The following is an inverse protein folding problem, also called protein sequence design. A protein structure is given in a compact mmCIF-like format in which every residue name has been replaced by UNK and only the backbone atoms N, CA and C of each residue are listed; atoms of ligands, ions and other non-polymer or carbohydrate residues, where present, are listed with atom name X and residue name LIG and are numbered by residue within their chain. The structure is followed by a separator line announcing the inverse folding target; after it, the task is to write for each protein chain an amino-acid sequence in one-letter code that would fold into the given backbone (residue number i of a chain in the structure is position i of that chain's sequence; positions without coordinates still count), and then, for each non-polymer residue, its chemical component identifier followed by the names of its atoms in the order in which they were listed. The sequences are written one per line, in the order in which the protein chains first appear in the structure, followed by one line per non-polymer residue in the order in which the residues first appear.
data_IF_331734268102
#
_entry.id   IF_331734268102
#
_cell.length_a   1.000
_cell.length_b   1.000
_cell.length_c   1.000
_cell.angle_alpha   90.00
_cell.angle_beta   90.00
_cell.angle_gamma   90.00
#
_symmetry.space_group_name_H-M   'P 1'
#
loop_
_entity.id
_entity.type
_entity.pdbx_description
1 polymer ?
#
# COMPACT_ATOMS: atom_id res chain seq x y z
N UNK A 1 -1.17 23.68 -18.79
CA UNK A 1 -0.15 24.34 -18.14
C UNK A 1 0.26 22.84 -17.57
N UNK A 2 1.29 21.43 -17.57
CA UNK A 2 0.91 20.82 -17.01
C UNK A 2 1.24 20.66 -15.59
N UNK A 3 0.80 20.73 -14.46
CA UNK A 3 1.64 20.15 -13.05
C UNK A 3 2.26 19.04 -13.02
N UNK A 4 3.44 19.21 -12.84
CA UNK A 4 4.80 18.76 -12.85
C UNK A 4 4.47 17.56 -11.42
N UNK A 5 3.85 16.60 -11.71
CA UNK A 5 3.65 15.71 -10.83
C UNK A 5 5.13 14.72 -10.76
N UNK A 6 5.60 14.87 -9.40
CA UNK A 6 6.59 13.95 -9.41
C UNK A 6 6.14 12.57 -9.38
N UNK A 7 7.28 12.07 -10.68
CA UNK A 7 7.12 10.59 -10.55
C UNK A 7 7.44 10.06 -9.29
N UNK A 8 6.36 9.71 -8.93
CA UNK A 8 6.04 9.00 -7.76
C UNK A 8 6.55 6.90 -7.75
N UNK A 9 6.89 6.89 -9.23
CA UNK A 9 7.23 6.00 -9.40
C UNK A 9 8.77 5.81 -8.91
N UNK A 10 9.35 6.65 -8.55
CA UNK A 10 10.58 6.84 -7.73
C UNK A 10 11.03 6.86 -6.23
N UNK A 11 9.88 6.68 -5.78
CA UNK A 11 9.46 7.02 -4.18
C UNK A 11 9.33 5.23 -3.85
N UNK A 12 10.04 4.79 -3.58
CA UNK A 12 10.02 3.17 -2.94
C UNK A 12 8.90 2.82 -2.06
N UNK A 13 8.43 3.98 -1.23
CA UNK A 13 7.70 4.28 -0.26
C UNK A 13 6.30 4.32 -0.71
N UNK A 14 5.73 4.93 -1.94
CA UNK A 14 5.02 4.67 -2.77
C UNK A 14 4.51 4.00 -3.94
N UNK A 15 5.00 3.04 -4.05
CA UNK A 15 5.02 1.86 -4.50
C UNK A 15 3.74 2.16 -5.14
N UNK A 16 3.40 1.80 -6.27
CA UNK A 16 2.23 1.72 -6.87
C UNK A 16 2.23 0.69 -8.17
N UNK A 17 0.98 0.47 -8.43
CA UNK A 17 0.92 -0.56 -9.64
C UNK A 17 0.60 0.87 -10.99
N UNK A 18 0.83 0.28 -12.36
CA UNK A 18 0.70 1.14 -13.28
C UNK A 18 -0.89 1.88 -13.24
N UNK A 19 -1.51 2.55 -13.73
CA UNK A 19 -2.97 3.34 -13.67
C UNK A 19 -3.73 2.09 -14.26
N UNK A 20 -3.35 1.98 -15.37
CA UNK A 20 -4.18 1.15 -16.06
C UNK A 20 -4.13 -0.53 -15.78
N UNK A 21 -2.96 -0.66 -15.29
CA UNK A 21 -2.86 -2.59 -14.39
C UNK A 21 -4.27 -2.14 -13.18
N UNK A 22 -4.01 -0.90 -12.75
CA UNK A 22 -4.80 -0.77 -11.31
C UNK A 22 -6.36 -0.62 -11.91
N UNK A 23 -6.86 0.15 -12.90
CA UNK A 23 -8.03 -0.01 -13.45
C UNK A 23 -8.61 -1.05 -14.09
N UNK A 24 -7.60 -2.43 -14.62
CA UNK A 24 -7.88 -3.69 -15.12
C UNK A 24 -8.27 -4.68 -13.74
N UNK A 25 -7.06 -3.97 -12.71
CA UNK A 25 -7.63 -4.31 -11.77
C UNK A 25 -9.01 -4.99 -11.20
N UNK A 26 -9.41 -3.43 -10.94
CA UNK A 26 -10.26 -3.37 -10.25
C UNK A 26 -11.99 -3.04 -11.28
N UNK A 27 -11.49 -3.32 -12.40
CA UNK A 27 -13.01 -3.02 -13.47
C UNK A 27 -13.93 -3.90 -13.05
N UNK A 28 -15.50 -2.92 -12.86
CA UNK A 28 -16.29 -3.69 -12.64
C UNK A 28 -16.87 -4.73 -11.05
N UNK A 29 -15.20 -3.94 -10.28
CA UNK A 29 -15.86 -3.80 -9.23
C UNK A 29 -16.77 -2.50 -8.11
N UNK A 30 -17.48 -3.02 -7.02
CA UNK A 30 -18.37 -1.73 -6.31
C UNK A 30 -17.67 -1.08 -5.72
N UNK A 31 -18.25 0.42 -5.62
CA UNK A 31 -17.51 1.25 -4.36
C UNK A 31 -17.89 0.57 -3.25
N UNK A 32 -16.96 0.86 -2.36
CA UNK A 32 -16.95 0.77 -0.67
C UNK A 32 -16.89 2.17 -0.07
N UNK A 33 -17.50 2.49 0.26
CA UNK A 33 -16.88 3.63 1.59
C UNK A 33 -16.82 3.19 3.35
N UNK A 34 -15.89 4.27 3.42
CA UNK A 34 -15.51 4.15 4.62
C UNK A 34 -15.09 5.20 5.42
N UNK A 35 -16.06 5.27 7.02
CA UNK A 35 -15.58 6.46 7.70
C UNK A 35 -14.24 6.76 7.93
N UNK A 36 -13.37 7.84 8.25
CA UNK A 36 -12.17 7.88 9.47
C UNK A 36 -12.65 7.38 10.27
N UNK A 37 -11.25 6.62 10.51
CA UNK A 37 -10.80 5.75 12.10
C UNK A 37 -11.64 4.27 11.74
N UNK A 38 -11.81 4.41 10.46
CA UNK A 38 -12.32 2.38 10.35
C UNK A 38 -11.53 1.18 9.85
N UNK A 39 -11.53 0.59 10.58
CA UNK A 39 -10.39 -0.67 9.67
C UNK A 39 -11.01 -1.11 8.60
N UNK A 40 -9.80 -1.57 7.95
CA UNK A 40 -10.06 -2.52 6.72
C UNK A 40 -10.05 -3.86 7.35
N UNK A 41 -9.02 -3.81 7.96
CA UNK A 41 -8.37 -5.52 8.82
C UNK A 41 -7.10 -4.83 9.86
N UNK A 42 -7.82 -5.95 10.77
CA UNK A 42 -6.37 -5.94 11.59
C UNK A 42 -5.23 -7.04 11.35
N UNK A 43 -3.54 -6.50 11.73
CA UNK A 43 -2.69 -7.58 11.68
C UNK A 43 -3.16 -9.01 12.65
N UNK A 44 -2.39 -9.81 11.92
CA UNK A 44 -3.11 -11.50 12.06
C UNK A 44 -4.52 -11.95 11.39
N UNK A 45 -5.46 -10.84 11.09
CA UNK A 45 -6.61 -11.36 10.45
C UNK A 45 -6.41 -12.29 9.26
N UNK A 46 -7.51 -13.33 8.62
CA UNK A 46 -7.56 -14.18 7.05
C UNK A 46 -7.38 -12.97 6.17
N UNK A 47 -6.78 -13.68 5.47
CA UNK A 47 -6.40 -12.76 4.12
C UNK A 47 -7.32 -13.29 3.15
N UNK A 48 -8.34 -12.80 2.91
CA UNK A 48 -9.29 -13.23 1.40
C UNK A 48 -10.06 -12.25 0.73
N UNK A 49 -8.76 -10.65 0.82
CA UNK A 49 -9.26 -9.70 -0.38
C UNK A 49 -8.20 -8.93 0.04
N UNK A 50 -8.46 -8.20 -1.29
CA UNK A 50 -7.03 -7.03 -1.30
C UNK A 50 -8.55 -5.54 -1.65
N UNK A 51 -7.63 -4.56 -1.69
CA UNK A 51 -8.31 -3.15 -1.47
C UNK A 51 -8.03 -2.06 -2.78
N UNK A 52 -8.48 -1.38 -3.76
CA UNK A 52 -7.74 -0.36 -4.09
C UNK A 52 -8.36 0.83 -3.51
N UNK A 53 -7.13 1.46 -3.35
CA UNK A 53 -7.70 2.88 -2.40
C UNK A 53 -8.26 4.15 -4.02
N UNK A 54 -9.49 4.29 -4.17
CA UNK A 54 -10.09 4.81 -5.41
C UNK A 54 -9.39 6.66 -5.21
N UNK A 55 -9.89 7.09 -3.56
CA UNK A 55 -10.06 8.34 -2.63
C UNK A 55 -9.59 8.27 -1.08
N UNK A 56 -9.21 9.35 -0.84
CA UNK A 56 -8.85 8.76 1.00
C UNK A 56 -7.61 8.62 1.11
N UNK A 57 -7.30 7.96 2.50
CA UNK A 57 -5.87 7.84 3.03
C UNK A 57 -6.02 6.78 3.71
N UNK A 58 -5.11 5.27 4.02
CA UNK A 58 -5.05 4.13 4.82
C UNK A 58 -3.78 4.59 5.13
N UNK A 59 -3.79 4.29 6.33
CA UNK A 59 -2.57 3.94 7.01
C UNK A 59 -2.07 2.59 7.42
N UNK A 60 -1.00 2.17 7.04
CA UNK A 60 -0.41 0.67 7.30
C UNK A 60 0.43 0.65 8.60
N UNK A 61 -0.24 -0.01 9.55
CA UNK A 61 0.58 -0.21 11.07
C UNK A 61 0.86 -1.24 11.83
N UNK A 62 1.80 -1.46 11.86
CA UNK A 62 2.28 -2.90 12.88
C UNK A 62 2.37 -2.63 14.46
N UNK A 63 1.85 -3.79 14.97
CA UNK A 63 1.82 -3.62 16.64
C UNK A 63 2.72 -4.82 17.09
N UNK A 64 3.36 -4.22 17.55
CA UNK A 64 4.24 -5.18 18.15
C UNK A 64 3.53 -6.22 19.80
N UNK A 65 3.89 -7.24 20.08
CA UNK A 65 3.29 -7.86 21.45
C UNK A 65 3.11 -6.71 22.83
N UNK A 66 3.36 -5.83 22.91
CA UNK A 66 3.44 -5.04 24.08
C UNK A 66 2.55 -4.02 23.71
N UNK A 67 2.03 -4.09 22.62
CA UNK A 67 1.19 -2.62 21.69
C UNK A 67 1.73 -1.55 21.59
N UNK A 68 2.68 -1.69 21.13
CA UNK A 68 3.70 -0.16 20.23
C UNK A 68 3.09 -0.50 19.28
N UNK A 69 3.14 0.94 18.55
CA UNK A 69 2.51 1.03 16.84
C UNK A 69 3.42 1.50 16.47
N UNK A 70 3.56 0.95 15.27
CA UNK A 70 5.00 1.37 14.50
C UNK A 70 4.05 1.96 13.09
N UNK A 71 3.89 2.92 12.21
CA UNK A 71 3.13 3.11 11.29
C UNK A 71 4.50 3.30 9.86
N UNK A 72 3.82 2.07 9.49
CA UNK A 72 4.70 1.51 8.59
C UNK A 72 4.60 2.47 6.95
N UNK A 73 3.31 2.48 6.42
CA UNK A 73 3.23 3.32 5.43
C UNK A 73 1.86 4.19 5.76
N UNK A 74 2.10 4.73 4.36
CA UNK A 74 0.52 5.98 4.15
C UNK A 74 0.19 5.50 3.11
N UNK A 75 -1.17 4.71 2.02
CA UNK A 75 -1.34 4.75 0.93
C UNK A 75 -2.94 5.53 0.40
N UNK A 76 -2.35 6.30 -0.14
CA UNK A 76 -3.25 7.47 -0.89
C UNK A 76 -3.90 6.62 -2.57
N UNK A 77 -4.36 7.66 -3.31
CA UNK A 77 -5.50 6.90 -4.24
C UNK A 77 -4.48 6.19 -5.04
N UNK A 78 -5.17 5.05 -5.78
CA UNK A 78 -4.73 4.27 -6.43
C UNK A 78 -3.15 3.52 -5.88
N UNK A 79 -2.74 3.47 -4.78
CA UNK A 79 -2.36 2.11 -3.36
C UNK A 79 -3.09 0.95 -3.79
N UNK A 80 -2.88 -0.12 -3.48
CA UNK A 80 -2.70 -1.19 -3.50
C UNK A 80 -2.61 -1.65 -1.89
N UNK A 81 -3.84 -2.34 -1.23
CA UNK A 81 -3.50 -2.42 0.34
C UNK A 81 -3.83 -4.10 0.55
N UNK A 82 -3.33 -4.57 1.34
CA UNK A 82 -3.93 -6.06 1.79
C UNK A 82 -3.37 -7.42 1.10
N UNK A 83 -2.57 -7.00 -0.40
CA UNK A 83 -1.65 -7.87 -1.31
C UNK A 83 -0.84 -8.83 -0.86
N UNK A 84 -0.26 -8.79 0.30
CA UNK A 84 0.87 -10.09 0.89
C UNK A 84 -0.21 -10.87 0.91
N UNK A 85 -0.84 -11.02 2.12
CA UNK A 85 -1.88 -11.92 2.44
C UNK A 85 -2.38 -12.31 1.46
N UNK A 86 -3.35 -11.51 0.72
CA UNK A 86 -4.01 -12.06 -0.41
C UNK A 86 -3.50 -13.14 -1.48
N UNK A 87 -2.02 -12.64 -1.57
CA UNK A 87 -1.47 -13.56 -2.99
C UNK A 87 -0.25 -14.70 -2.14
N UNK A 88 -0.15 -14.67 -1.35
CA UNK A 88 0.45 -16.02 -0.14
C UNK A 88 -0.37 -16.81 0.78
N UNK A 89 -1.95 -16.64 1.06
CA UNK A 89 -2.69 -17.01 1.56
C UNK A 89 -2.11 -17.41 3.01
N UNK A 90 -1.60 -16.20 3.52
CA UNK A 90 -1.06 -16.03 4.75
C UNK A 90 -1.87 -14.94 5.30
N UNK A 91 -1.86 -14.66 6.82
CA UNK A 91 -2.39 -13.93 7.66
C UNK A 91 -1.78 -12.52 7.39
N UNK A 92 -3.12 -11.71 7.55
CA UNK A 92 -2.57 -9.82 7.07
C UNK A 92 -0.84 -9.54 8.20
N UNK A 93 -0.11 -9.18 7.37
CA UNK A 93 1.45 -8.85 7.82
C UNK A 93 1.29 -7.46 8.77
N UNK A 94 0.18 -6.86 8.59
CA UNK A 94 -0.60 -5.26 9.18
C UNK A 94 -2.04 -4.99 9.53
N UNK A 95 -1.92 -3.90 10.33
CA UNK A 95 -3.53 -3.05 10.39
C UNK A 95 -3.44 -2.24 9.26
N UNK A 96 -5.07 -1.88 8.73
CA UNK A 96 -5.26 -1.12 7.63
C UNK A 96 -5.60 -0.20 8.33
N UNK A 97 -5.85 1.17 8.33
CA UNK A 97 -6.67 2.03 9.03
C UNK A 97 -7.05 3.29 8.17
N UNK A 98 -8.61 3.71 7.82
CA UNK A 98 -8.80 4.49 7.15
C UNK A 98 -8.57 5.96 8.01
N UNK A 99 -7.60 6.93 7.50
CA UNK A 99 -7.38 8.32 8.35
C UNK A 99 -8.36 9.38 7.62
N UNK A 100 -8.68 9.72 6.25
CA UNK A 100 -9.51 10.04 6.13
C UNK A 100 -11.01 9.36 5.94
N UNK A 101 -12.16 10.09 5.42
CA UNK A 101 -13.07 9.06 4.53
C UNK A 101 -12.05 8.62 3.69
N UNK A 102 -12.65 7.55 2.99
CA UNK A 102 -12.56 6.56 1.94
C UNK A 102 -13.66 6.08 1.49
N UNK A 103 -13.34 6.04 -0.36
CA UNK A 103 -13.93 5.24 -1.34
C UNK A 103 -12.79 4.11 -1.61
N UNK A 104 -13.21 3.00 -1.62
CA UNK A 104 -12.37 2.00 -2.03
C UNK A 104 -12.99 1.35 -3.01
N UNK A 105 -12.39 -0.21 -3.97
CA UNK A 105 -12.85 -1.14 -4.39
C UNK A 105 -12.19 -2.62 -3.69
N UNK A 106 -13.01 -3.13 -3.37
CA UNK A 106 -12.57 -4.63 -3.43
C UNK A 106 -12.27 -6.08 -4.26
N UNK A 107 -11.26 -6.93 -4.29
CA UNK A 107 -11.80 -8.18 -5.24
C UNK A 107 -11.29 -8.97 -3.69
N UNK A 108 -12.01 -10.13 -3.42
CA UNK A 108 -11.66 -11.76 -3.17
C UNK A 108 -10.24 -11.86 -3.60
N UNK A 109 -9.34 -13.05 -2.75
CA UNK A 109 -8.33 -13.57 -3.63
C UNK A 109 -8.91 -14.56 -4.53
N UNK A 110 -9.57 -14.89 -4.73
CA UNK A 110 -10.24 -15.79 -6.45
C UNK A 110 -10.01 -14.98 -7.23
N UNK A 111 -11.11 -13.89 -7.47
CA UNK A 111 -11.08 -12.92 -8.29
C UNK A 111 -9.58 -12.20 -8.43
N UNK A 112 -8.62 -11.98 -7.49
CA UNK A 112 -7.64 -11.63 -7.81
C UNK A 112 -6.48 -12.13 -8.99
N UNK A 113 -6.82 -13.51 -8.80
CA UNK A 113 -6.15 -14.73 -9.30
C UNK A 113 -6.79 -15.03 -10.77
N UNK A 114 -8.17 -15.27 -10.50
CA UNK A 114 -8.48 -15.08 -11.92
C UNK A 114 -8.42 -13.99 -12.66
N UNK A 115 -8.43 -12.73 -12.11
CA UNK A 115 -8.13 -11.74 -12.98
C UNK A 115 -6.62 -12.02 -13.52
N UNK A 116 -5.37 -11.75 -12.98
CA UNK A 116 -4.23 -12.43 -13.00
C UNK A 116 -3.84 -13.55 -14.63
N UNK A 117 -4.96 -14.61 -14.19
CA UNK A 117 -5.35 -15.17 -15.16
C UNK A 117 -4.52 -14.91 -16.60
N UNK A 118 -6.18 -14.20 -16.63
CA UNK A 118 -7.02 -13.47 -17.96
C UNK A 118 -6.09 -12.43 -18.59
N UNK A 119 -4.94 -12.05 -17.43
CA UNK A 119 -4.10 -10.62 -17.74
C UNK A 119 -2.74 -11.00 -17.57
N UNK A 120 -2.09 -11.90 -18.06
CA UNK A 120 -0.70 -12.22 -17.44
C UNK A 120 -0.03 -10.79 -17.06
N UNK A 121 -0.02 -9.80 -17.71
CA UNK A 121 0.62 -8.09 -17.42
C UNK A 121 0.52 -8.04 -16.12
N UNK A 122 -0.84 -8.18 -15.25
CA UNK A 122 -1.04 -8.07 -14.07
C UNK A 122 0.19 -9.03 -12.91
N UNK A 123 0.09 -10.30 -13.39
CA UNK A 123 1.21 -10.46 -12.42
C UNK A 123 2.52 -9.82 -12.44
N UNK A 124 2.78 -9.54 -13.37
CA UNK A 124 3.85 -8.53 -13.50
C UNK A 124 4.05 -6.86 -12.73
N UNK A 125 2.97 -6.58 -12.93
CA UNK A 125 2.70 -5.68 -11.99
C UNK A 125 2.62 -5.55 -10.58
N UNK A 126 2.16 -6.86 -10.34
CA UNK A 126 2.09 -7.22 -8.78
C UNK A 126 3.55 -7.70 -8.28
N UNK A 127 4.14 -8.12 -9.32
CA UNK A 127 5.97 -8.85 -8.81
C UNK A 127 6.16 -7.70 -8.64
N UNK A 128 6.50 -6.46 -9.50
CA UNK A 128 7.04 -5.17 -9.43
C UNK A 128 6.80 -4.28 -8.74
N UNK A 129 5.82 -4.18 -7.88
CA UNK A 129 5.06 -3.61 -6.93
C UNK A 129 5.34 -4.35 -5.34
N UNK A 130 5.61 -5.39 -5.74
CA UNK A 130 6.17 -6.59 -4.45
C UNK A 130 7.69 -5.91 -4.02
N UNK A 131 8.41 -6.02 -5.63
CA UNK A 131 9.89 -5.66 -5.35
C UNK A 131 10.37 -4.25 -5.33
N UNK A 132 9.10 -3.75 -5.56
CA UNK A 132 9.21 -2.05 -4.55
C UNK A 132 9.36 -2.00 -3.46
N UNK A 133 8.28 -2.59 -2.46
CA UNK A 133 8.19 -2.44 -1.54
C UNK A 133 9.31 -3.19 -0.70
N UNK A 134 9.63 -4.11 -1.07
CA UNK A 134 10.39 -5.24 -0.37
C UNK A 134 12.24 -4.17 -0.13
N UNK A 135 12.27 -3.36 -1.52
CA UNK A 135 13.58 -2.61 -1.62
C UNK A 135 13.30 -1.40 -0.60
N UNK A 136 11.93 -0.91 -0.56
CA UNK A 136 11.76 0.06 0.36
C UNK A 136 12.49 -0.41 1.73
N UNK A 137 11.46 -1.72 2.32
CA UNK A 137 11.89 -2.31 3.73
C UNK A 137 12.95 -2.54 3.98
N UNK A 138 14.18 -2.99 3.20
CA UNK A 138 15.37 -3.26 3.23
C UNK A 138 16.04 -1.92 3.44
N UNK A 139 15.74 -0.92 2.59
CA UNK A 139 16.08 0.24 2.68
C UNK A 139 15.67 0.98 4.45
N UNK A 140 14.98 1.06 4.40
CA UNK A 140 14.61 1.07 6.40
C UNK A 140 15.40 0.73 7.35
N UNK A 141 15.67 -0.48 6.56
CA UNK A 141 16.13 -1.33 7.65
C UNK A 141 17.61 -0.89 8.13
N UNK A 142 17.96 -1.14 6.70
CA UNK A 142 19.09 -0.34 7.23
C UNK A 142 19.89 1.46 7.79
N UNK A 143 18.59 1.82 7.16
CA UNK A 143 18.89 3.39 8.03
C UNK A 143 18.16 2.94 9.79
N UNK A 144 17.71 2.39 9.87
CA UNK A 144 17.52 2.18 11.48
C UNK A 144 19.02 1.40 11.83
N UNK A 145 19.44 0.79 11.22
CA UNK A 145 20.55 -0.21 11.67
C UNK A 145 21.96 0.90 12.07
N UNK A 146 22.38 1.76 10.82
CA UNK A 146 23.45 2.52 10.55
C UNK A 146 23.27 4.17 10.44
N UNK A 147 22.28 4.32 10.73
CA UNK A 147 21.97 6.55 11.03
C UNK A 147 21.38 6.38 12.30
N UNK A 148 21.89 7.97 13.09
CA UNK A 148 21.21 8.62 14.11
C UNK A 148 19.81 9.35 13.77
N UNK A 149 19.40 9.60 14.66
CA UNK A 149 17.86 9.42 14.69
C UNK A 149 17.95 10.98 13.50
N UNK A 150 18.74 11.83 13.62
CA UNK A 150 18.77 13.29 13.27
C UNK A 150 18.98 13.21 11.02
N UNK A 151 20.05 12.20 10.69
CA UNK A 151 19.78 11.98 9.88
C UNK A 151 18.55 10.99 9.68
N UNK A 152 18.01 10.26 9.82
CA UNK A 152 16.64 9.60 9.74
C UNK A 152 15.60 10.26 9.15
N UNK A 153 15.68 11.78 10.46
CA UNK A 153 14.21 12.58 10.31
C UNK A 153 14.61 13.67 9.16
N UNK A 154 15.74 14.00 9.00
CA UNK A 154 16.39 14.43 7.67
C UNK A 154 16.46 13.92 6.04
N UNK A 155 16.62 12.29 6.47
CA UNK A 155 15.67 11.55 4.74
C UNK A 155 14.09 11.64 4.68
N UNK A 156 13.42 11.64 6.14
CA UNK A 156 11.98 11.68 6.06
C UNK A 156 11.65 13.21 5.39
N UNK A 157 12.01 14.19 6.43
CA UNK A 157 11.62 15.67 4.91
C UNK A 157 12.18 15.59 4.09
N UNK A 158 12.98 15.55 3.52
CA UNK A 158 13.57 15.36 1.71
C UNK A 158 12.26 14.73 1.61
N UNK A 159 12.07 13.67 1.88
CA UNK A 159 11.02 12.37 1.81
C UNK A 159 9.50 13.37 1.03
N UNK A 160 9.10 13.85 2.18
CA UNK A 160 7.78 14.29 2.23
C UNK A 160 7.88 15.91 1.78
N UNK A 161 8.95 16.83 1.58
CA UNK A 161 9.48 18.13 0.21
C UNK A 161 8.88 17.50 -0.83
N UNK A 162 8.87 15.78 -1.37
CA UNK A 162 8.78 15.57 -2.77
C UNK A 162 7.69 15.13 -2.92
N UNK A 163 6.89 15.00 -2.23
CA UNK A 163 5.42 14.41 -2.17
C UNK A 163 3.91 15.53 -1.91
N UNK A 164 5.10 17.07 -1.24
CA UNK A 164 4.12 17.98 -1.00
C UNK A 164 4.52 19.19 -2.25
N UNK A 165 5.30 18.68 -3.21
CA UNK A 165 5.15 19.64 -4.59
C UNK A 165 4.61 19.27 -5.45
#
# INVERSE_FOLDING_TARGET
MATNGADDRNLPRLARIDPRQFDLLFAGCKLERYAAGQHLFVQEDTSDRIYGVMSGTVEISIYSPGGQKLVANIELSRSLVGEIGALDGRPRTATAICLTACELVSLSRTQLFDRIEKNPPLARAMIELLCARLRWVSGELGDQAFFGIEARLAKRLVFLSGVMA
#
